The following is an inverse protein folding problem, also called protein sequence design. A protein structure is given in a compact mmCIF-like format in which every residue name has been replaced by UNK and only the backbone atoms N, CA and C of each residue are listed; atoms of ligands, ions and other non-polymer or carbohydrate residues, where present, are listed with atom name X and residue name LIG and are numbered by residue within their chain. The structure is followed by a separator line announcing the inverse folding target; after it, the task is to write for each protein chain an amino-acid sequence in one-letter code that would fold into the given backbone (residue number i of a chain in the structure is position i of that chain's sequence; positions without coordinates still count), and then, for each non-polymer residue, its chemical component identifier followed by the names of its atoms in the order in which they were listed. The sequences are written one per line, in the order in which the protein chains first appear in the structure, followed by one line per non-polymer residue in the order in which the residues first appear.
data_IF_932434836102
#
_entry.id   IF_932434836102
#
_cell.length_a   1.000
_cell.length_b   1.000
_cell.length_c   1.000
_cell.angle_alpha   90.00
_cell.angle_beta   90.00
_cell.angle_gamma   90.00
#
_symmetry.space_group_name_H-M   'P 1'
#
loop_
_entity.id
_entity.type
_entity.pdbx_description
1 polymer ?
#
# COMPACT_ATOMS: atom_id res chain seq x y z
N UNK A 1 5.20 -15.55 -8.61
CA UNK A 1 4.21 -14.78 -8.42
C UNK A 1 4.61 -13.58 -7.54
N UNK A 2 4.77 -12.33 -7.18
CA UNK A 2 5.42 -11.76 -6.38
C UNK A 2 3.39 -11.45 -5.66
N UNK A 3 3.42 -10.75 -4.64
CA UNK A 3 2.30 -10.58 -3.20
C UNK A 3 2.08 -9.13 -3.66
N UNK A 4 1.39 -8.49 -3.59
CA UNK A 4 0.74 -7.18 -3.85
C UNK A 4 -0.44 -6.53 -2.94
N UNK A 5 0.39 -5.29 -2.62
CA UNK A 5 -0.45 -4.83 -1.27
C UNK A 5 -0.61 -3.67 -1.55
N UNK A 6 -2.00 -3.28 -1.55
CA UNK A 6 -2.16 -1.97 -2.21
C UNK A 6 -2.42 -1.09 -0.37
N UNK A 7 -1.57 0.06 -0.60
CA UNK A 7 -1.68 1.15 0.46
C UNK A 7 -2.89 2.56 0.12
N UNK A 8 -3.71 2.38 1.30
CA UNK A 8 -4.57 3.37 1.20
C UNK A 8 -4.88 3.92 2.13
N UNK A 9 -5.84 5.33 1.74
CA UNK A 9 -5.88 6.13 3.28
C UNK A 9 -6.08 7.36 2.62
N UNK A 10 -6.32 8.29 3.95
CA UNK A 10 -6.73 9.60 3.67
C UNK A 10 -5.68 10.58 3.37
N UNK A 11 -5.72 11.43 2.62
CA UNK A 11 -4.94 12.91 2.59
C UNK A 11 -4.34 12.85 4.34
N UNK A 12 -3.04 13.48 4.10
CA UNK A 12 -1.93 13.61 5.40
C UNK A 12 -2.09 12.55 6.62
N UNK A 13 -2.39 11.29 6.12
CA UNK A 13 -2.30 10.31 7.32
C UNK A 13 -0.94 9.69 7.42
N UNK A 14 0.17 10.21 6.40
CA UNK A 14 1.59 9.65 6.38
C UNK A 14 1.57 8.52 5.47
N UNK A 15 1.10 8.09 4.76
CA UNK A 15 0.83 7.17 3.73
C UNK A 15 2.25 7.49 2.17
N UNK A 16 2.73 8.60 2.04
CA UNK A 16 3.76 8.16 1.41
C UNK A 16 4.85 8.41 2.35
N UNK A 17 5.20 8.75 3.39
CA UNK A 17 6.01 8.47 4.73
C UNK A 17 6.13 6.36 4.89
N UNK A 18 5.45 5.97 4.89
CA UNK A 18 4.83 4.89 5.13
C UNK A 18 5.47 4.05 3.69
N UNK A 19 5.32 4.72 2.60
CA UNK A 19 5.72 4.05 1.53
C UNK A 19 7.00 3.82 1.45
N UNK A 20 7.74 5.40 1.46
CA UNK A 20 8.87 6.14 1.11
C UNK A 20 10.32 4.95 2.22
N UNK A 21 9.49 5.01 3.78
CA UNK A 21 10.02 4.18 4.46
C UNK A 21 10.60 2.56 4.40
N UNK A 22 9.39 2.04 3.48
CA UNK A 22 9.14 0.00 3.43
C UNK A 22 10.52 0.26 2.32
N UNK A 23 10.53 1.43 0.99
CA UNK A 23 10.76 1.41 0.11
C UNK A 23 12.63 1.61 -0.39
N UNK A 24 12.76 2.52 0.85
CA UNK A 24 13.75 3.62 0.61
C UNK A 24 15.12 2.63 1.02
N UNK A 25 14.78 1.95 1.77
CA UNK A 25 15.35 0.52 2.53
C UNK A 25 15.83 0.04 1.24
N UNK A 26 14.76 -0.40 0.47
CA UNK A 26 15.40 -1.54 -0.65
C UNK A 26 15.62 -1.18 -1.61
N UNK A 27 15.25 0.45 -2.30
CA UNK A 27 16.37 0.93 -3.54
C UNK A 27 17.88 0.16 -3.84
N UNK A 28 18.48 0.16 -2.68
CA UNK A 28 20.00 -0.28 -3.07
C UNK A 28 19.96 -2.11 -3.09
N UNK A 29 18.77 -2.75 -3.08
CA UNK A 29 19.10 -3.79 -2.74
C UNK A 29 17.94 -4.37 -4.38
N UNK A 30 16.90 -3.43 -4.38
CA UNK A 30 15.84 -4.05 -5.92
C UNK A 30 17.09 -3.72 -7.14
N UNK A 31 17.88 -3.08 -7.41
CA UNK A 31 18.88 -3.37 -7.92
C UNK A 31 19.28 -4.93 -8.85
N UNK A 32 19.13 -5.57 -7.92
CA UNK A 32 20.00 -6.90 -7.86
C UNK A 32 18.53 -7.95 -8.17
N UNK A 33 17.74 -7.43 -8.20
CA UNK A 33 16.39 -8.28 -8.78
C UNK A 33 16.20 -8.18 -10.36
N UNK A 34 16.18 -9.38 -10.80
CA UNK A 34 16.18 -9.39 -12.37
C UNK A 34 14.46 -9.08 -12.36
N UNK A 35 13.75 -8.50 -13.51
CA UNK A 35 13.00 -7.91 -13.87
C UNK A 35 11.87 -7.22 -12.92
N UNK A 36 12.36 -6.48 -11.97
CA UNK A 36 11.77 -5.04 -11.51
C UNK A 36 11.26 -4.02 -12.59
N UNK A 37 10.39 -3.91 -12.64
CA UNK A 37 10.12 -2.65 -13.73
C UNK A 37 9.55 -1.69 -12.45
N UNK A 38 9.99 -0.27 -13.01
CA UNK A 38 9.96 1.00 -12.36
C UNK A 38 9.05 1.23 -12.04
N UNK A 39 7.78 1.21 -11.86
CA UNK A 39 7.01 2.22 -11.69
C UNK A 39 6.48 3.23 -10.64
N UNK A 40 6.48 4.11 -11.06
CA UNK A 40 6.09 5.56 -9.86
C UNK A 40 5.94 5.09 -8.44
N UNK A 41 4.84 4.39 -8.45
CA UNK A 41 3.82 4.49 -7.56
C UNK A 41 3.89 2.53 -6.46
N UNK A 42 5.18 2.02 -7.21
CA UNK A 42 4.99 0.57 -6.60
C UNK A 42 6.93 0.75 -6.48
N UNK A 43 7.12 0.13 -5.38
CA UNK A 43 7.84 -0.21 -4.95
C UNK A 43 7.91 -2.10 -4.17
N UNK A 44 9.24 -2.83 -4.59
CA UNK A 44 9.47 -4.38 -4.44
C UNK A 44 10.24 -4.37 -3.39
N UNK A 45 9.92 -4.78 -2.24
CA UNK A 45 10.69 -5.23 -0.87
C UNK A 45 10.97 -6.91 -0.74
N UNK A 46 12.02 -7.37 -0.36
CA UNK A 46 12.73 -8.32 0.19
C UNK A 46 12.14 -8.74 1.61
N UNK A 47 11.13 -9.91 1.49
CA UNK A 47 10.91 -10.31 3.28
C UNK A 47 12.17 -11.21 3.96
N UNK A 48 12.23 -10.69 5.11
CA UNK A 48 12.93 -11.37 5.78
C UNK A 48 12.55 -12.44 5.95
N UNK A 49 13.38 -13.71 5.89
CA UNK A 49 13.06 -15.19 6.70
C UNK A 49 13.93 -15.79 7.31
N UNK A 50 14.24 -15.69 8.68
CA UNK A 50 15.33 -16.86 9.04
C UNK A 50 15.45 -18.14 9.02
N UNK A 51 13.97 -18.55 8.70
CA UNK A 51 14.48 -19.85 8.46
C UNK A 51 14.96 -20.70 6.88
N UNK A 52 14.97 -18.97 6.09
CA UNK A 52 15.60 -19.50 4.71
C UNK A 52 17.27 -19.18 5.13
N UNK A 53 17.62 -18.46 6.20
CA UNK A 53 19.17 -18.46 6.46
C UNK A 53 19.72 -19.63 7.18
N UNK A 54 18.48 -20.32 8.29
CA UNK A 54 19.14 -22.09 8.38
C UNK A 54 19.24 -22.77 7.43
N UNK A 55 18.26 -22.89 6.48
CA UNK A 55 18.05 -23.97 5.03
C UNK A 55 19.53 -23.35 4.27
N UNK A 56 20.20 -22.59 4.40
CA UNK A 56 21.21 -22.03 3.61
C UNK A 56 22.37 -22.37 4.39
N UNK A 57 21.97 -22.26 5.35
CA UNK A 57 23.73 -22.91 6.45
C UNK A 57 23.64 -24.72 5.97
N UNK A 58 22.42 -25.35 6.43
CA UNK A 58 22.38 -26.81 6.23
C UNK A 58 22.40 -27.71 4.83
N UNK A 59 22.07 -26.71 3.84
CA UNK A 59 22.22 -27.24 2.20
C UNK A 59 23.50 -26.18 1.40
N UNK A 60 24.14 -25.83 2.37
CA UNK A 60 25.62 -25.06 1.77
C UNK A 60 25.39 -24.42 0.78
N UNK A 61 24.01 -23.74 0.03
CA UNK A 61 23.46 -23.10 -0.94
C UNK A 61 24.47 -21.75 -1.18
N UNK A 62 25.17 -21.58 -2.28
CA UNK A 62 25.72 -20.60 -2.71
C UNK A 62 25.37 -19.31 -3.03
N UNK A 63 23.51 -19.07 -3.06
CA UNK A 63 23.23 -18.10 -3.50
C UNK A 63 21.41 -18.13 -2.67
N UNK A 64 21.24 -16.86 -1.86
CA UNK A 64 19.83 -16.90 -0.79
C UNK A 64 18.96 -15.65 -2.01
N UNK A 65 17.55 -16.23 -1.96
CA UNK A 65 16.78 -15.33 -2.73
C UNK A 65 15.41 -15.09 -2.48
N UNK A 66 15.41 -14.04 -1.28
CA UNK A 66 14.15 -13.83 -0.55
C UNK A 66 13.45 -13.60 -1.08
N UNK A 67 11.90 -13.94 -0.71
CA UNK A 67 10.19 -13.67 -1.37
C UNK A 67 10.45 -12.29 -1.90
N UNK A 68 9.64 -11.77 -2.32
CA UNK A 68 8.76 -9.87 -2.23
C UNK A 68 7.72 -9.96 -2.13
N UNK A 69 7.45 -9.04 -1.60
CA UNK A 69 6.26 -8.00 -1.83
C UNK A 69 6.01 -6.65 -2.56
N UNK A 70 5.15 -6.70 -3.21
CA UNK A 70 5.22 -5.59 -4.28
C UNK A 70 4.30 -4.48 -3.01
N UNK A 71 4.87 -3.43 -2.70
CA UNK A 71 4.01 -2.10 -2.35
C UNK A 71 3.23 -1.36 -3.34
N UNK A 72 2.03 -1.12 -3.63
CA UNK A 72 1.36 0.20 -4.19
C UNK A 72 0.54 0.87 -3.42
N UNK A 73 1.38 2.05 -3.76
CA UNK A 73 0.73 3.68 -3.08
C UNK A 73 -0.47 3.80 -4.00
N UNK A 74 -1.69 3.82 -3.62
CA UNK A 74 -3.01 4.32 -4.29
C UNK A 74 -3.36 5.32 -3.79
N UNK A 75 -3.42 6.60 -4.88
CA UNK A 75 -3.84 7.31 -4.36
C UNK A 75 -5.84 7.09 -5.00
N UNK A 76 -6.02 8.11 -4.24
CA UNK A 76 -7.71 8.94 -4.39
C UNK A 76 -8.67 8.78 -3.67
N UNK A 77 -8.54 8.52 -2.34
CA UNK A 77 -9.78 8.66 -1.02
C UNK A 77 -9.14 10.44 -0.72
N UNK A 78 -10.00 10.82 -1.51
CA UNK A 78 -10.04 12.36 -1.25
C UNK A 78 -11.58 12.44 -0.84
N UNK A 79 -12.20 13.02 0.27
CA UNK A 79 -13.48 13.78 0.29
C UNK A 79 -13.79 14.55 -0.53
N UNK A 80 -14.86 14.17 -1.52
CA UNK A 80 -15.24 15.09 -2.16
C UNK A 80 -14.81 14.80 -3.72
N UNK A 81 -13.97 14.19 -3.99
CA UNK A 81 -13.52 13.26 -5.50
C UNK A 81 -14.60 12.51 -5.91
N UNK A 82 -15.34 12.28 -5.49
CA UNK A 82 -16.94 12.06 -6.29
C UNK A 82 -17.83 12.39 -7.07
N UNK A 83 -17.60 13.81 -7.50
CA UNK A 83 -18.15 14.88 -8.66
C UNK A 83 -17.69 14.27 -9.87
N UNK A 84 -16.82 13.66 -10.06
CA UNK A 84 -16.78 13.18 -11.39
C UNK A 84 -16.34 11.63 -11.47
N UNK A 85 -16.96 11.40 -12.89
CA UNK A 85 -17.43 9.81 -13.00
C UNK A 85 -15.77 9.38 -13.22
N UNK A 86 -14.95 9.90 -13.05
CA UNK A 86 -13.56 8.97 -13.92
C UNK A 86 -12.56 9.13 -12.51
N UNK A 87 -12.93 9.73 -11.55
CA UNK A 87 -11.45 9.12 -10.30
C UNK A 87 -11.78 7.94 -9.30
N UNK A 88 -13.24 7.32 -9.39
CA UNK A 88 -13.38 6.20 -8.69
C UNK A 88 -13.75 5.11 -9.11
N UNK A 89 -13.50 5.27 -10.77
CA UNK A 89 -13.31 4.26 -11.65
C UNK A 89 -11.68 3.80 -11.65
N UNK A 90 -10.81 4.82 -11.41
CA UNK A 90 -9.16 4.52 -11.42
C UNK A 90 -9.08 4.09 -9.79
N UNK A 91 -9.47 4.49 -8.73
CA UNK A 91 -9.25 4.14 -7.49
C UNK A 91 -9.98 2.73 -7.58
N UNK A 92 -10.81 2.21 -7.92
CA UNK A 92 -11.32 0.70 -8.18
C UNK A 92 -10.42 -0.14 -8.99
N UNK A 93 -9.54 0.44 -10.44
CA UNK A 93 -9.31 -0.18 -11.01
C UNK A 93 -7.94 -0.78 -10.09
N UNK A 94 -7.52 -0.10 -9.38
CA UNK A 94 -6.37 -0.47 -8.38
C UNK A 94 -6.78 -1.08 -7.28
N UNK A 95 -7.37 -1.25 -7.06
CA UNK A 95 -7.89 -2.30 -5.78
C UNK A 95 -7.97 -3.55 -6.28
N UNK A 96 -8.34 -3.48 -7.51
CA UNK A 96 -8.68 -4.84 -8.10
C UNK A 96 -6.70 -5.92 -8.42
N UNK A 97 -5.98 -4.85 -8.61
CA UNK A 97 -4.58 -5.04 -9.09
C UNK A 97 -3.69 -5.93 -8.13
N UNK A 98 -4.55 -5.79 -6.62
CA UNK A 98 -3.21 -5.96 -5.72
C UNK A 98 -4.74 -7.24 -4.82
N UNK A 99 -3.88 -8.02 -4.10
CA UNK A 99 -4.15 -9.32 -3.40
C UNK A 99 -4.47 -8.57 -1.55
N UNK A 100 -4.11 -7.86 -1.21
CA UNK A 100 -4.33 -7.33 -0.07
C UNK A 100 -4.75 -5.74 -0.03
N UNK A 101 -5.24 -5.24 0.75
CA UNK A 101 -5.44 -3.26 0.91
C UNK A 101 -4.74 -3.52 2.28
N UNK A 102 -4.06 -2.63 2.99
CA UNK A 102 -3.34 -1.76 3.98
C UNK A 102 -4.19 -0.73 4.26
N UNK A 103 -4.99 -0.79 5.08
CA UNK A 103 -5.46 1.01 4.90
C UNK A 103 -4.95 1.64 6.11
N UNK A 104 -4.48 2.60 6.01
CA UNK A 104 -3.58 3.55 7.02
C UNK A 104 -4.57 4.79 7.13
N UNK A 105 -4.65 4.98 8.94
CA UNK A 105 -5.53 5.30 9.80
C UNK A 105 -4.46 6.08 10.64
N UNK A 106 -5.33 7.61 10.96
CA UNK A 106 -4.09 8.36 11.36
C UNK A 106 -5.09 8.13 12.73
N UNK A 107 -3.86 7.90 14.13
CA UNK A 107 -4.56 7.93 15.59
C UNK A 107 -3.70 8.84 16.25
N UNK A 108 -2.82 10.14 15.72
CA UNK A 108 -2.17 10.79 16.88
C UNK A 108 -3.19 12.10 16.48
N UNK A 109 -2.79 13.66 16.78
CA UNK A 109 -3.17 14.62 17.16
C UNK A 109 -2.13 15.44 16.71
N UNK A 110 -2.12 16.28 16.36
CA UNK A 110 -0.85 16.95 15.85
C UNK A 110 -1.07 18.41 15.21
N UNK A 111 -0.36 19.72 15.56
CA UNK A 111 -1.26 20.86 15.41
C UNK A 111 -0.46 21.22 13.93
N UNK A 112 0.78 20.56 13.86
CA UNK A 112 1.64 20.96 12.83
C UNK A 112 0.93 20.37 11.11
N UNK A 113 -0.08 18.98 11.39
CA UNK A 113 -0.33 18.25 10.19
C UNK A 113 -1.87 18.47 9.84
N UNK A 114 -1.92 18.95 8.64
CA UNK A 114 -3.16 19.59 8.75
C UNK A 114 -4.57 18.45 8.55
N UNK A 115 -5.55 18.47 9.25
CA UNK A 115 -6.68 17.55 9.19
C UNK A 115 -7.79 17.79 8.59
N UNK A 116 -7.77 16.49 7.62
CA UNK A 116 -9.11 17.24 7.20
C UNK A 116 -10.48 17.43 8.06
N UNK A 117 -10.68 16.90 8.76
CA UNK A 117 -11.88 16.78 9.85
C UNK A 117 -11.24 17.58 11.22
N UNK A 118 -12.12 18.25 11.77
CA UNK A 118 -11.40 19.43 13.06
C UNK A 118 -11.20 18.38 13.94
N UNK A 119 -11.39 16.74 13.76
CA UNK A 119 -11.36 16.44 14.98
C UNK A 119 -10.86 14.73 14.31
N UNK A 120 -9.94 14.15 15.53
CA UNK A 120 -9.19 13.18 14.53
C UNK A 120 -10.38 11.90 15.40
N UNK A 121 -10.91 11.30 14.31
CA UNK A 121 -12.00 10.11 14.78
C UNK A 121 -11.48 8.75 13.61
N UNK A 122 -10.58 7.97 14.34
CA UNK A 122 -10.10 6.57 13.74
C UNK A 122 -11.32 5.85 12.97
N UNK A 123 -12.22 5.64 13.80
CA UNK A 123 -13.04 4.49 13.98
C UNK A 123 -13.93 5.16 12.74
N UNK A 124 -14.42 6.42 12.49
CA UNK A 124 -15.59 7.11 11.62
C UNK A 124 -14.65 6.92 10.05
N UNK A 125 -12.97 7.06 10.51
CA UNK A 125 -12.83 7.13 9.25
C UNK A 125 -12.21 5.71 8.18
N UNK A 126 -12.44 4.26 9.34
CA UNK A 126 -12.31 3.43 9.31
C UNK A 126 -13.95 3.23 8.64
N UNK A 127 -14.75 3.42 9.06
CA UNK A 127 -16.07 3.27 8.30
C UNK A 127 -16.64 3.79 6.94
N UNK A 128 -15.86 5.08 6.76
CA UNK A 128 -16.19 5.79 5.75
C UNK A 128 -15.59 5.24 4.02
N UNK A 129 -14.09 4.29 4.85
CA UNK A 129 -13.43 4.07 3.88
C UNK A 129 -14.15 2.67 3.45
N UNK A 130 -14.29 1.66 4.49
CA UNK A 130 -15.59 0.76 4.47
C UNK A 130 -16.48 1.03 3.44
N UNK A 131 -16.88 1.78 4.15
CA UNK A 131 -18.49 2.09 3.24
C UNK A 131 -18.58 2.44 1.45
N UNK A 132 -17.01 3.35 1.41
CA UNK A 132 -17.03 3.78 0.47
C UNK A 132 -16.80 2.72 -0.67
N UNK A 133 -15.67 1.55 -0.25
CA UNK A 133 -15.67 0.17 -0.77
C UNK A 133 -16.81 -0.92 -1.54
N UNK A 134 -17.62 -0.87 -0.38
CA UNK A 134 -18.98 -0.95 -0.62
C UNK A 134 -19.92 -0.78 -1.53
N UNK A 135 -19.81 0.17 -1.41
CA UNK A 135 -20.76 0.95 -3.16
C UNK A 135 -19.78 1.17 -4.28
N UNK A 136 -18.78 1.09 -4.21
CA UNK A 136 -18.19 0.85 -5.80
C UNK A 136 -18.22 -0.64 -6.20
N UNK A 137 -17.79 -1.29 -5.04
CA UNK A 137 -18.31 -3.00 -5.14
C UNK A 137 -19.63 -3.29 -5.97
N UNK A 138 -20.50 -2.66 -5.16
CA UNK A 138 -21.95 -2.63 -5.68
C UNK A 138 -22.69 -2.16 -7.27
N UNK A 139 -21.79 -1.11 -6.90
CA UNK A 139 -21.47 -0.26 -8.74
C UNK A 139 -20.93 -1.10 -9.97
N UNK A 140 -20.31 -2.27 -9.85
CA UNK A 140 -19.81 -4.01 -10.33
C UNK A 140 -20.77 -4.93 -10.71
N UNK A 141 -21.54 -4.51 -9.39
CA UNK A 141 -22.81 -5.77 -10.13
C UNK A 141 -23.79 -5.33 -10.37
N UNK A 142 -23.87 -4.43 -10.72
CA UNK A 142 -25.20 -3.79 -11.84
C UNK A 142 -24.86 -4.29 -13.24
#
# INVERSE_FOLDING_TARGET
MSFKCGIVGLPNVGKSTLFNALTNSSKAQAANFPFCTIEPNVGVVPVPDERLDKLVEISKSKKKINTTIEFVDIAGLVEGASKGEGLGNTFLSHIRKVDAVIHMIRCFDSNDIQNLNPTVTPIRVLEFITTKLIFEYLELIQ
#
